data_IF_164484867373
#
_entry.id   IF_164484867373
#
_cell.length_a   1.000
_cell.length_b   1.000
_cell.length_c   1.000
_cell.angle_alpha   90.00
_cell.angle_beta   90.00
_cell.angle_gamma   90.00
#
_symmetry.space_group_name_H-M   'P 1'
#
loop_
_entity.id
_entity.type
_entity.pdbx_description
1 polymer ?
#
# COMPACT_ATOMS: atom_id res chain seq x y z
N UNK A 1 -12.23 4.17 5.86
CA UNK A 1 -12.49 2.95 6.47
C UNK A 1 -13.62 2.16 6.61
N UNK A 2 -14.78 2.84 6.71
CA UNK A 2 -16.47 1.82 6.73
C UNK A 2 -16.26 1.13 5.53
N UNK A 3 -16.09 1.91 4.25
CA UNK A 3 -16.53 1.53 3.25
C UNK A 3 -15.50 0.36 2.39
N UNK A 4 -14.36 0.11 3.38
CA UNK A 4 -13.30 -1.17 2.79
C UNK A 4 -13.30 -1.86 3.88
N UNK A 5 -14.04 -1.47 5.48
CA UNK A 5 -14.08 -2.80 5.81
C UNK A 5 -15.26 -3.34 5.58
N UNK A 6 -16.74 -2.81 4.82
CA UNK A 6 -17.47 -3.73 4.28
C UNK A 6 -17.29 -4.26 3.03
N UNK A 7 -16.05 -4.17 2.39
CA UNK A 7 -15.27 -4.33 0.88
C UNK A 7 -14.44 -5.74 1.25
N UNK A 8 -14.28 -6.35 2.75
CA UNK A 8 -12.94 -7.32 3.41
C UNK A 8 -11.37 -6.58 2.90
N UNK A 9 -11.34 -5.28 2.50
CA UNK A 9 -10.20 -5.05 2.89
C UNK A 9 -8.88 -5.44 3.51
N UNK A 10 -8.04 -5.75 3.55
CA UNK A 10 -7.01 -6.57 4.56
C UNK A 10 -6.43 -4.86 5.15
N UNK A 11 -5.68 -4.77 5.86
CA UNK A 11 -4.71 -3.73 6.78
C UNK A 11 -4.43 -2.33 6.09
N UNK A 12 -4.04 -3.08 4.92
CA UNK A 12 -3.37 -1.55 4.29
C UNK A 12 -4.30 -0.92 3.73
N UNK A 13 -5.59 -1.42 3.30
CA UNK A 13 -6.56 -0.95 2.63
C UNK A 13 -7.55 -0.11 3.51
N UNK A 14 -7.53 -0.55 4.85
CA UNK A 14 -7.97 -0.01 5.91
C UNK A 14 -7.19 1.45 6.52
N UNK A 15 -5.93 1.45 6.08
CA UNK A 15 -4.91 2.17 6.41
C UNK A 15 -5.30 3.95 5.83
N UNK A 16 -6.23 4.07 4.77
CA UNK A 16 -7.02 5.01 4.21
C UNK A 16 -5.70 5.56 3.40
N UNK A 17 -5.52 6.59 2.85
CA UNK A 17 -4.87 7.05 2.02
C UNK A 17 -3.41 7.27 2.70
N UNK A 18 -2.37 6.84 2.12
CA UNK A 18 -1.10 7.31 2.66
C UNK A 18 -0.93 9.16 2.10
N UNK A 19 -0.14 9.37 3.37
CA UNK A 19 0.42 10.61 3.36
C UNK A 19 1.21 11.19 2.23
N UNK A 20 2.28 10.43 1.65
CA UNK A 20 3.02 10.08 0.86
C UNK A 20 2.69 8.57 -0.11
N UNK A 21 2.75 9.02 -1.71
CA UNK A 21 2.78 8.07 -2.33
C UNK A 21 3.80 8.75 -3.62
N UNK A 22 4.32 7.43 -3.62
CA UNK A 22 5.53 7.19 -5.12
C UNK A 22 4.43 6.77 -6.41
N UNK A 23 5.15 7.89 -7.55
CA UNK A 23 5.00 6.61 -8.59
C UNK A 23 6.17 7.20 -9.91
N UNK A 24 6.18 6.66 -10.69
CA UNK A 24 7.33 6.62 -11.09
C UNK A 24 7.74 8.04 -11.78
N UNK A 25 7.26 8.94 -12.30
CA UNK A 25 7.95 10.30 -12.19
C UNK A 25 7.14 11.33 -11.54
N UNK A 26 6.44 11.32 -10.19
CA UNK A 26 6.02 12.07 -9.13
C UNK A 26 5.90 11.42 -7.98
N UNK A 27 6.33 11.93 -7.34
CA UNK A 27 5.26 12.53 -5.76
C UNK A 27 4.27 13.21 -5.04
N UNK A 28 4.05 12.36 -4.31
CA UNK A 28 2.18 12.66 -4.01
C UNK A 28 2.65 13.02 -2.98
N UNK A 29 2.11 14.20 -2.04
CA UNK A 29 2.08 14.28 -0.92
C UNK A 29 0.64 14.76 0.06
N UNK A 30 0.55 14.59 0.49
CA UNK A 30 -0.69 15.06 1.30
C UNK A 30 -0.64 15.30 2.88
N UNK A 31 -0.05 16.60 2.88
CA UNK A 31 0.55 17.65 4.19
C UNK A 31 -0.83 17.77 5.38
N UNK A 32 -1.64 17.78 4.46
CA UNK A 32 -3.09 18.68 4.91
C UNK A 32 -4.15 16.87 5.53
N UNK A 33 -3.44 15.82 5.85
CA UNK A 33 -4.14 14.71 6.16
C UNK A 33 -4.92 14.43 7.09
N UNK A 34 -3.75 14.86 8.16
CA UNK A 34 -4.45 14.79 9.69
C UNK A 34 -5.25 15.92 10.13
N UNK A 35 -5.50 17.23 9.19
CA UNK A 35 -6.14 18.46 9.59
C UNK A 35 -8.07 18.26 9.56
N UNK A 36 -8.47 18.76 10.46
CA UNK A 36 -9.54 18.57 10.70
C UNK A 36 -10.44 19.69 9.60
N UNK A 37 -11.22 19.09 8.69
CA UNK A 37 -12.07 20.01 7.85
C UNK A 37 -12.32 21.53 8.15
N UNK A 38 -12.81 21.61 9.61
CA UNK A 38 -13.43 22.41 10.54
C UNK A 38 -12.26 23.83 10.39
N UNK A 39 -11.34 23.37 10.97
CA UNK A 39 -9.76 23.80 11.16
C UNK A 39 -9.40 24.65 9.84
N UNK A 40 -9.46 23.61 8.67
CA UNK A 40 -9.19 24.37 7.32
C UNK A 40 -10.24 25.72 7.00
N UNK A 41 -11.12 25.18 7.17
CA UNK A 41 -12.71 26.41 6.96
C UNK A 41 -12.75 27.32 8.00
N UNK A 42 -12.35 27.39 8.85
CA UNK A 42 -11.51 28.47 9.56
C UNK A 42 -10.50 29.46 9.07
N UNK A 43 -9.56 28.88 8.73
CA UNK A 43 -8.31 29.39 8.28
C UNK A 43 -8.55 30.02 7.22
N UNK A 44 -9.66 29.15 6.25
CA UNK A 44 -9.72 30.10 4.63
C UNK A 44 -10.51 31.05 5.08
N UNK A 45 -11.62 31.30 5.91
CA UNK A 45 -12.17 32.46 6.24
C UNK A 45 -11.75 33.71 6.91
N UNK A 46 -10.51 33.04 8.07
CA UNK A 46 -9.26 34.13 8.44
C UNK A 46 -8.34 34.86 7.14
N UNK A 47 -8.05 34.23 6.09
CA UNK A 47 -7.83 34.30 4.95
C UNK A 47 -8.55 35.65 3.99
N UNK A 48 -9.78 35.58 4.66
CA UNK A 48 -10.92 36.28 3.62
C UNK A 48 -10.95 35.28 2.15
N UNK A 49 -10.39 34.38 1.84
CA UNK A 49 -10.60 33.11 0.68
C UNK A 49 -12.01 32.75 0.32
N UNK A 50 -12.52 33.06 -0.56
CA UNK A 50 -13.81 32.28 -1.18
C UNK A 50 -13.23 31.09 -0.82
N UNK A 51 -14.26 29.52 -0.15
CA UNK A 51 -14.19 29.00 -0.51
C UNK A 51 -15.57 27.56 -1.20
N UNK A 52 -14.67 27.13 -2.86
CA UNK A 52 -15.49 27.04 -3.85
C UNK A 52 -16.27 25.22 -2.98
N UNK A 53 -17.22 25.43 -2.79
CA UNK A 53 -18.20 24.42 -2.54
C UNK A 53 -18.66 23.32 -4.05
N UNK A 54 -18.20 22.14 -4.44
CA UNK A 54 -18.37 21.41 -5.59
C UNK A 54 -19.77 20.63 -5.30
N UNK A 55 -20.91 21.01 -6.19
CA UNK A 55 -22.22 20.62 -5.98
C UNK A 55 -22.20 18.65 -6.16
N UNK A 56 -21.13 18.03 -6.56
CA UNK A 56 -21.18 16.30 -6.17
C UNK A 56 -20.71 16.17 -5.08
N UNK A 57 -20.16 17.22 -3.73
CA UNK A 57 -20.29 16.49 -2.42
C UNK A 57 -21.42 15.89 -1.55
N UNK A 58 -22.78 16.50 -2.59
CA UNK A 58 -23.93 16.35 -1.76
C UNK A 58 -24.60 15.49 -2.61
N UNK A 59 -24.25 14.93 -3.77
CA UNK A 59 -24.63 14.00 -4.60
C UNK A 59 -24.47 12.63 -3.54
N UNK A 60 -25.66 12.04 -3.20
CA UNK A 60 -26.30 10.74 -2.76
C UNK A 60 -25.88 9.33 -3.74
N UNK A 61 -25.72 9.57 -4.87
CA UNK A 61 -25.82 9.00 -5.63
C UNK A 61 -24.15 8.09 -5.67
N UNK A 62 -23.11 8.90 -5.20
CA UNK A 62 -21.71 8.52 -4.54
C UNK A 62 -21.63 7.89 -3.90
N UNK A 63 -21.10 6.42 -3.50
CA UNK A 63 -21.38 6.00 -1.72
C UNK A 63 -20.50 6.23 -0.99
N UNK A 64 -19.63 7.40 -1.22
CA UNK A 64 -18.75 8.19 -0.17
C UNK A 64 -19.49 9.49 0.16
N UNK A 65 -20.23 9.67 -0.69
CA UNK A 65 -21.09 11.14 0.21
C UNK A 65 -22.39 9.88 1.27
N UNK A 66 -22.86 8.85 0.89
CA UNK A 66 -24.13 8.20 1.82
C UNK A 66 -23.84 7.75 2.85
N UNK A 67 -21.79 7.08 2.82
CA UNK A 67 -21.19 7.18 3.75
C UNK A 67 -20.93 8.18 4.80
N UNK A 68 -20.70 9.02 4.32
CA UNK A 68 -20.40 10.24 5.31
C UNK A 68 -21.84 11.05 5.44
N UNK A 69 -22.80 10.54 5.20
CA UNK A 69 -24.17 11.38 5.78
C UNK A 69 -24.90 9.81 6.84
N UNK A 70 -24.52 8.95 6.69
CA UNK A 70 -24.25 7.53 7.79
C UNK A 70 -24.08 7.94 8.86
N UNK A 71 -23.00 8.89 9.42
CA UNK A 71 -22.53 9.00 10.35
C UNK A 71 -22.78 10.65 11.17
N UNK A 72 -23.56 9.99 12.13
CA UNK A 72 -24.90 11.16 13.15
C UNK A 72 -23.84 11.53 14.05
N UNK A 73 -22.62 11.69 14.55
CA UNK A 73 -21.88 11.94 15.44
C UNK A 73 -20.64 12.16 15.14
N UNK A 74 -19.90 13.25 16.03
CA UNK A 74 -18.52 13.56 15.71
C UNK A 74 -17.67 12.06 16.48
N UNK A 75 -17.99 11.38 17.61
CA UNK A 75 -17.77 10.71 18.15
C UNK A 75 -17.41 9.44 16.83
N UNK A 76 -18.31 9.52 16.51
CA UNK A 76 -18.20 8.11 15.26
C UNK A 76 -16.72 7.99 14.46
N UNK A 77 -16.87 9.53 13.92
CA UNK A 77 -15.83 9.89 13.22
C UNK A 77 -14.10 9.89 13.55
N UNK A 78 -14.24 10.33 14.79
CA UNK A 78 -12.87 10.43 15.52
C UNK A 78 -12.50 8.52 15.70
N UNK A 79 -13.80 7.86 16.41
CA UNK A 79 -13.33 6.44 16.96
C UNK A 79 -12.59 5.61 15.01
N UNK A 80 -13.24 6.18 14.13
CA UNK A 80 -13.27 5.62 12.69
C UNK A 80 -11.84 6.54 12.27
N UNK A 81 -11.49 7.47 12.57
CA UNK A 81 -10.02 8.13 12.12
C UNK A 81 -8.74 8.01 13.14
N UNK A 82 -9.02 7.67 14.19
CA UNK A 82 -8.32 7.17 15.23
C UNK A 82 -8.20 5.37 14.96
N UNK A 83 -9.00 4.28 14.21
CA UNK A 83 -8.41 3.25 13.95
C UNK A 83 -7.80 3.50 12.45
N UNK A 84 -7.92 4.52 11.49
CA UNK A 84 -7.36 4.40 9.91
C UNK A 84 -6.06 5.19 10.54
N UNK A 85 -5.65 5.70 11.19
CA UNK A 85 -4.15 6.02 12.15
C UNK A 85 -3.56 5.12 12.25
N UNK A 86 -4.36 4.19 13.51
CA UNK A 86 -3.68 3.27 14.14
C UNK A 86 -2.96 1.92 12.95
N UNK A 87 -3.99 1.35 11.39
CA UNK A 87 -3.51 0.93 10.36
C UNK A 87 -2.48 1.80 9.72
N UNK A 88 -2.37 2.75 9.71
CA UNK A 88 -1.33 3.90 9.14
C UNK A 88 -0.23 4.18 9.57
N UNK A 89 -0.23 3.28 10.84
CA UNK A 89 1.26 3.86 11.40
C UNK A 89 1.62 2.35 11.63
N UNK A 90 0.77 1.31 11.40
CA UNK A 90 1.36 0.09 11.35
C UNK A 90 1.51 -0.72 9.25
N UNK A 91 1.01 0.25 8.82
CA UNK A 91 1.43 0.24 7.06
C UNK A 91 2.92 0.87 7.24
N UNK A 92 2.88 1.82 7.83
CA UNK A 92 4.64 2.70 7.99
C UNK A 92 5.64 1.70 8.28
N UNK A 93 5.46 1.04 9.29
CA UNK A 93 6.41 0.18 9.86
C UNK A 93 6.51 -0.84 9.04
N UNK A 94 5.52 -1.50 8.69
CA UNK A 94 5.48 -2.53 7.77
C UNK A 94 6.11 -2.37 5.54
N UNK A 95 6.01 -1.06 5.90
CA UNK A 95 6.91 -0.79 4.54
C UNK A 95 8.29 -0.63 4.61
N UNK A 96 8.33 0.13 6.04
CA UNK A 96 9.97 0.09 6.39
C UNK A 96 10.55 -0.99 6.18
N UNK A 97 10.30 -2.11 7.31
CA UNK A 97 10.52 -3.69 7.30
C UNK A 97 10.72 -3.86 6.02
N UNK A 98 9.96 -4.24 5.19
CA UNK A 98 10.09 -4.23 3.84
C UNK A 98 10.99 -3.84 3.08
N UNK A 99 11.14 -2.45 3.30
CA UNK A 99 12.64 -1.52 2.08
C UNK A 99 13.74 -2.18 2.78
N UNK A 100 13.73 -2.58 4.20
CA UNK A 100 14.84 -3.10 5.01
C UNK A 100 15.07 -4.08 4.61
N UNK A 101 14.34 -5.52 4.43
CA UNK A 101 14.48 -6.72 4.02
C UNK A 101 14.60 -6.35 2.27
N UNK A 102 14.00 -6.31 1.85
CA UNK A 102 14.12 -6.34 -0.01
C UNK A 102 15.92 -5.78 -0.21
N UNK A 103 16.49 -4.80 0.51
CA UNK A 103 17.40 -3.89 0.16
C UNK A 103 18.60 -5.05 0.79
N UNK A 104 18.48 -5.82 2.03
CA UNK A 104 19.08 -7.06 2.37
C UNK A 104 19.74 -8.09 1.32
N UNK A 105 18.14 -8.26 1.08
CA UNK A 105 18.18 -9.96 0.53
C UNK A 105 17.73 -9.85 -1.24
N UNK A 106 18.28 -8.66 -2.02
CA UNK A 106 18.09 -8.62 -3.17
C UNK A 106 18.81 -7.39 -4.29
N UNK A 107 19.60 -7.70 -5.10
CA UNK A 107 20.06 -6.93 -5.70
C UNK A 107 19.21 -6.69 -7.17
N UNK A 108 19.38 -5.72 -7.56
CA UNK A 108 18.43 -5.06 -9.10
C UNK A 108 19.87 -4.06 -10.16
N UNK A 109 19.61 -5.02 -10.97
CA UNK A 109 20.61 -4.52 -12.31
C UNK A 109 20.01 -3.42 -13.06
N UNK A 110 20.39 -2.63 -13.42
CA UNK A 110 20.06 -1.97 -15.06
C UNK A 110 19.43 -2.37 -15.43
N UNK A 111 19.70 -3.65 -16.29
CA UNK A 111 19.74 -4.55 -17.59
C UNK A 111 18.28 -5.03 -16.97
N UNK A 112 17.38 -4.96 -16.46
CA UNK A 112 15.99 -5.24 -15.87
C UNK A 112 16.04 -6.47 -15.29
N UNK A 113 16.43 -6.95 -14.64
CA UNK A 113 16.67 -7.90 -13.82
C UNK A 113 17.59 -7.83 -12.34
N UNK A 114 16.95 -9.15 -11.61
CA UNK A 114 17.25 -8.83 -9.77
C UNK A 114 17.63 -10.08 -9.78
N UNK A 115 18.72 -10.31 -8.37
CA UNK A 115 18.89 -11.09 -7.75
C UNK A 115 18.70 -11.58 -6.64
N UNK A 116 17.68 -12.55 -5.82
CA UNK A 116 17.50 -12.88 -4.75
C UNK A 116 18.28 -13.79 -4.27
N UNK A 117 19.13 -13.04 -2.97
CA UNK A 117 19.59 -13.96 -2.20
C UNK A 117 18.76 -14.98 -1.39
N UNK A 118 18.32 -16.20 -1.15
CA UNK A 118 17.73 -17.40 -0.50
C UNK A 118 17.87 -17.24 1.04
N UNK A 119 19.38 -17.00 1.16
CA UNK A 119 19.37 -16.65 2.99
C UNK A 119 19.02 -15.80 3.45
N UNK A 120 19.59 -14.45 3.16
CA UNK A 120 19.26 -13.23 3.42
C UNK A 120 17.63 -13.31 3.38
N UNK A 121 16.91 -13.59 2.56
CA UNK A 121 15.17 -13.78 2.56
C UNK A 121 14.73 -14.64 3.83
N UNK A 122 15.19 -15.71 4.03
CA UNK A 122 14.65 -16.68 4.98
C UNK A 122 15.00 -15.81 6.44
N UNK A 123 15.47 -14.81 6.71
CA UNK A 123 15.52 -13.83 7.82
C UNK A 123 14.25 -13.16 8.01
N UNK A 124 13.84 -13.12 7.07
CA UNK A 124 12.51 -11.77 7.36
C UNK A 124 11.54 -12.25 7.81
N UNK A 125 10.28 -11.95 8.06
CA UNK A 125 9.04 -12.71 8.74
C UNK A 125 8.13 -12.78 7.27
N UNK A 126 6.94 -13.52 7.53
CA UNK A 126 6.38 -14.44 6.72
C UNK A 126 5.63 -13.14 5.06
N UNK A 127 5.19 -12.09 6.21
CA UNK A 127 4.06 -11.08 5.38
C UNK A 127 5.31 -10.20 4.92
N UNK A 128 6.49 -10.03 5.08
CA UNK A 128 7.42 -8.86 4.91
C UNK A 128 8.39 -9.36 3.77
N UNK A 129 8.46 -10.77 3.98
CA UNK A 129 8.84 -11.76 2.66
C UNK A 129 7.86 -12.07 1.47
N UNK A 130 6.70 -12.05 1.63
CA UNK A 130 5.51 -11.61 0.85
C UNK A 130 5.49 -10.64 -0.41
N UNK A 131 5.49 -9.66 0.73
CA UNK A 131 5.22 -8.29 0.22
C UNK A 131 6.69 -7.57 -0.35
N UNK A 132 7.76 -7.98 -0.15
CA UNK A 132 9.07 -7.71 -0.78
C UNK A 132 8.66 -8.38 -1.83
N UNK A 133 8.91 -9.84 -2.04
CA UNK A 133 8.59 -10.69 -3.86
C UNK A 133 7.57 -10.09 -4.19
N UNK A 134 6.12 -9.36 -3.70
CA UNK A 134 5.38 -9.17 -4.70
C UNK A 134 5.77 -8.03 -5.43
N UNK A 135 6.79 -7.09 -4.64
CA UNK A 135 7.08 -5.50 -5.19
C UNK A 135 7.87 -5.71 -6.37
N UNK A 136 9.24 -7.03 -5.85
CA UNK A 136 10.13 -7.44 -6.89
C UNK A 136 9.74 -7.83 -8.05
N UNK A 137 8.54 -9.05 -8.05
CA UNK A 137 7.78 -9.48 -9.19
C UNK A 137 6.60 -7.61 -10.33
N UNK A 138 6.47 -6.94 -9.71
CA UNK A 138 6.00 -6.10 -10.18
C UNK A 138 7.04 -5.05 -10.87
N UNK A 139 7.62 -4.78 -10.28
CA UNK A 139 9.16 -3.87 -10.82
C UNK A 139 9.79 -4.63 -11.77
N UNK A 140 10.48 -5.89 -11.97
CA UNK A 140 11.01 -6.33 -12.65
C UNK A 140 9.86 -6.44 -13.93
N UNK A 141 8.86 -7.16 -13.50
CA UNK A 141 7.42 -7.46 -14.51
C UNK A 141 6.97 -6.55 -15.55
N UNK A 142 7.22 -4.81 -14.48
CA UNK A 142 6.82 -4.18 -15.86
C UNK A 142 5.26 -3.72 -15.41
N UNK A 143 4.46 -4.52 -14.30
CA UNK A 143 3.38 -4.48 -14.62
C UNK A 143 2.94 -3.80 -13.44
N UNK A 144 1.66 -3.34 -13.89
CA UNK A 144 1.20 -1.87 -12.87
C UNK A 144 -0.23 -2.27 -12.03
N UNK A 145 -0.03 -3.62 -12.23
CA UNK A 145 -0.35 -4.10 -10.82
C UNK A 145 0.25 -5.62 -10.00
N UNK A 146 0.07 -5.50 -8.79
CA UNK A 146 0.90 -6.78 -8.28
C UNK A 146 0.43 -7.86 -8.36
N UNK A 147 1.27 -8.79 -8.69
CA UNK A 147 0.62 -10.42 -8.38
C UNK A 147 -0.72 -10.92 -7.25
N UNK A 148 -1.47 -11.50 -8.16
CA UNK A 148 -1.88 -11.45 -7.17
C UNK A 148 -1.77 -13.00 -5.72
N UNK A 149 -2.19 -12.66 -4.34
CA UNK A 149 -1.41 -13.15 -3.20
C UNK A 149 -1.27 -14.49 -2.95
N UNK A 150 -1.96 -14.96 -3.44
CA UNK A 150 -1.67 -16.91 -3.61
C UNK A 150 -0.60 -17.34 -4.30
N UNK A 151 -0.90 -16.42 -5.31
CA UNK A 151 0.70 -16.79 -6.04
C UNK A 151 1.94 -16.80 -5.50
N UNK A 152 2.01 -15.04 -4.95
CA UNK A 152 3.15 -14.53 -4.46
C UNK A 152 3.49 -15.99 -3.29
N UNK A 153 2.47 -16.46 -2.29
CA UNK A 153 2.94 -17.38 -1.30
C UNK A 153 3.32 -18.72 -1.69
N UNK A 154 3.08 -19.46 -2.94
CA UNK A 154 3.38 -20.48 -3.66
C UNK A 154 5.10 -19.81 -3.77
N UNK A 155 5.14 -19.06 -4.32
CA UNK A 155 6.18 -18.93 -4.65
C UNK A 155 7.35 -18.33 -3.56
N UNK A 156 6.74 -18.25 -2.44
CA UNK A 156 7.73 -17.49 -1.56
C UNK A 156 8.18 -19.28 -0.73
N UNK A 157 7.23 -20.04 -0.59
CA UNK A 157 7.51 -21.36 -0.50
C UNK A 157 8.48 -22.36 -1.39
N UNK A 158 8.15 -22.23 -2.49
CA UNK A 158 8.83 -22.45 -3.29
C UNK A 158 10.62 -22.51 -3.20
N UNK A 159 10.82 -21.27 -3.09
CA UNK A 159 12.17 -20.21 -2.34
C UNK A 159 12.77 -20.97 -1.07
N UNK A 160 11.63 -21.11 -0.28
CA UNK A 160 11.80 -21.34 0.97
C UNK A 160 12.71 -22.52 0.70
N UNK A 161 11.89 -23.54 0.39
CA UNK A 161 11.95 -25.32 -0.21
C UNK A 161 13.24 -25.35 -1.06
N UNK A 162 13.93 -24.38 -1.97
CA UNK A 162 14.54 -24.26 -2.79
C UNK A 162 13.93 -25.15 -3.71
N UNK A 163 12.70 -25.17 -3.57
CA UNK A 163 11.87 -25.83 -5.01
C UNK A 163 11.50 -25.04 -6.11
N UNK A 164 12.28 -24.08 -6.88
CA UNK A 164 12.10 -23.00 -7.84
C UNK A 164 12.43 -23.83 -8.77
N UNK A 165 12.93 -25.22 -9.58
CA UNK A 165 13.16 -26.38 -10.48
C UNK A 165 13.69 -25.62 -11.19
N UNK A 166 13.22 -25.83 -12.67
CA UNK A 166 13.72 -25.40 -14.21
C UNK A 166 13.17 -23.65 -13.95
N UNK A 167 12.48 -22.81 -13.46
CA UNK A 167 12.12 -21.87 -13.75
C UNK A 167 10.42 -21.77 -12.98
N UNK A 168 10.20 -20.32 -12.53
CA UNK A 168 8.41 -20.13 -12.51
C UNK A 168 8.51 -18.82 -13.52
N UNK A 169 6.96 -18.37 -13.94
CA UNK A 169 6.78 -17.28 -14.34
C UNK A 169 5.89 -16.52 -13.45
N UNK A 170 5.86 -15.19 -13.48
CA UNK A 170 5.03 -14.50 -12.68
C UNK A 170 5.11 -12.95 -12.99
N UNK A 171 3.62 -12.35 -13.17
CA UNK A 171 3.66 -11.00 -13.51
C UNK A 171 4.94 -10.52 -14.60
N UNK A 172 5.10 -11.12 -15.60
CA UNK A 172 5.81 -10.78 -16.59
C UNK A 172 7.58 -10.87 -16.56
N UNK A 173 8.13 -11.32 -15.35
CA UNK A 173 8.79 -11.76 -15.40
C UNK A 173 9.45 -13.31 -14.86
N UNK A 174 10.23 -13.86 -15.37
CA UNK A 174 10.74 -15.10 -14.64
C UNK A 174 12.15 -15.31 -13.89
N UNK A 175 11.59 -16.62 -13.12
CA UNK A 175 12.24 -16.74 -11.40
C UNK A 175 12.87 -18.11 -11.88
N UNK A 176 14.36 -18.44 -12.32
CA UNK A 176 15.25 -18.93 -12.39
C UNK A 176 16.37 -19.00 -11.11
N UNK A 177 16.56 -20.86 -10.47
CA UNK A 177 17.58 -20.25 -9.80
C UNK A 177 18.94 -20.23 -10.56
N UNK A 178 19.77 -19.66 -10.17
CA UNK A 178 21.10 -19.36 -10.31
C UNK A 178 22.34 -20.28 -9.70
N UNK A 179 22.78 -20.83 -10.96
CA UNK A 179 23.96 -21.64 -10.43
C UNK A 179 24.96 -20.85 -10.22
N UNK A 180 25.79 -21.27 -8.78
CA UNK A 180 26.78 -20.30 -8.07
C UNK A 180 27.91 -20.36 -9.18
#
# INVERSE_FOLDING_TARGET
LRMREERGSGDDGLAGMPAILEYTDVRLLRPLLHQKKSGLRATVAKFNVMAVEDPSNHNLRFDRVRTRYSFTTESDREILSNRADRYGVARFHRDEATATHFARSTEIYPEGYAVLDPHAWRQGADDIGLRSLSALCAMIGGRGHPPHRKKVERLQEAILRDEVGGGRTMSGCRIVPRDG
#
